data_IF_622859673660
#
_entry.id   IF_622859673660
#
_cell.length_a   1.000
_cell.length_b   1.000
_cell.length_c   1.000
_cell.angle_alpha   90.00
_cell.angle_beta   90.00
_cell.angle_gamma   90.00
#
_symmetry.space_group_name_H-M   'P 1'
#
loop_
_entity.id
_entity.type
_entity.pdbx_description
1 polymer ?
#
# COMPACT_ATOMS: atom_id res chain seq x y z
N UNK A 1 -11.04 49.10 -9.97
CA UNK A 1 -11.92 48.03 -10.47
C UNK A 1 -10.68 46.51 -10.74
N UNK A 2 -9.78 46.73 -10.69
CA UNK A 2 -8.85 45.40 -10.47
C UNK A 2 -8.88 44.60 -9.10
N UNK A 3 -9.05 45.50 -7.59
CA UNK A 3 -9.37 44.93 -6.37
C UNK A 3 -10.61 44.28 -6.21
N UNK A 4 -11.77 44.50 -6.49
CA UNK A 4 -13.07 44.02 -6.88
C UNK A 4 -13.22 42.42 -6.83
N UNK A 5 -12.41 42.10 -8.20
CA UNK A 5 -12.25 40.64 -8.61
C UNK A 5 -11.26 39.40 -7.78
N UNK A 6 -10.28 40.12 -7.03
CA UNK A 6 -9.49 40.05 -6.55
C UNK A 6 -10.42 38.98 -4.64
N UNK A 7 -10.76 39.75 -4.13
CA UNK A 7 -11.68 39.11 -2.95
C UNK A 7 -12.81 38.74 -3.49
N UNK A 8 -13.35 38.97 -4.86
CA UNK A 8 -14.50 37.78 -5.42
C UNK A 8 -13.89 36.20 -5.46
N UNK A 9 -12.68 36.15 -6.01
CA UNK A 9 -12.30 35.00 -5.71
C UNK A 9 -11.79 34.26 -4.42
N UNK A 10 -11.31 34.44 -3.45
CA UNK A 10 -10.94 34.33 -1.98
C UNK A 10 -12.78 34.10 -1.57
N UNK A 11 -13.59 34.76 -1.90
CA UNK A 11 -15.09 34.37 -1.73
C UNK A 11 -15.77 33.19 -1.89
N UNK A 12 -14.88 32.77 -3.55
CA UNK A 12 -15.70 31.48 -4.18
C UNK A 12 -15.03 30.30 -3.66
N UNK A 13 -14.04 30.34 -3.22
CA UNK A 13 -12.90 29.34 -2.29
C UNK A 13 -13.54 28.63 -0.83
N UNK A 14 -14.72 29.65 0.02
CA UNK A 14 -14.96 29.50 0.87
C UNK A 14 -16.14 28.78 0.48
N UNK A 15 -17.30 28.85 -0.33
CA UNK A 15 -18.42 27.90 -0.55
C UNK A 15 -18.67 26.69 -0.98
N UNK A 16 -18.95 25.78 0.04
CA UNK A 16 -18.37 24.55 -0.45
C UNK A 16 -18.89 23.74 -1.90
N UNK A 17 -18.53 22.59 -2.03
CA UNK A 17 -18.26 21.69 -3.70
C UNK A 17 -19.79 22.62 -4.28
N UNK A 18 -19.37 22.94 -5.71
CA UNK A 18 -20.76 23.40 -6.73
C UNK A 18 -21.14 21.67 -7.18
N UNK A 19 -22.65 21.96 -7.77
CA UNK A 19 -23.23 20.90 -8.21
C UNK A 19 -22.12 20.65 -9.62
N UNK A 20 -21.30 20.96 -10.39
CA UNK A 20 -20.81 20.78 -11.43
C UNK A 20 -19.74 20.07 -10.83
N UNK A 21 -18.62 20.35 -9.81
CA UNK A 21 -17.74 20.03 -8.71
C UNK A 21 -18.03 18.54 -8.28
N UNK A 22 -18.98 18.63 -8.11
CA UNK A 22 -19.60 17.28 -7.54
C UNK A 22 -19.85 16.17 -8.88
N UNK A 23 -20.18 16.88 -9.44
CA UNK A 23 -20.17 15.62 -11.29
C UNK A 23 -18.42 15.40 -11.54
N UNK A 24 -18.15 16.08 -11.67
CA UNK A 24 -16.26 16.61 -12.27
C UNK A 24 -16.05 14.84 -11.39
N UNK A 25 -16.11 15.26 -9.83
CA UNK A 25 -15.37 14.37 -8.83
C UNK A 25 -16.12 12.91 -8.32
N UNK A 26 -17.24 12.66 -9.22
CA UNK A 26 -17.95 11.21 -9.80
C UNK A 26 -17.55 10.79 -10.93
N UNK A 27 -16.88 11.80 -11.64
CA UNK A 27 -16.74 10.94 -13.24
C UNK A 27 -15.24 10.88 -12.93
N UNK A 28 -14.08 11.54 -12.30
CA UNK A 28 -12.60 11.42 -11.97
C UNK A 28 -12.78 9.28 -11.49
N UNK A 29 -13.68 9.48 -10.29
CA UNK A 29 -13.74 8.66 -9.59
C UNK A 29 -14.37 6.77 -10.55
N UNK A 30 -15.03 7.36 -11.47
CA UNK A 30 -15.35 6.31 -12.22
C UNK A 30 -14.26 5.75 -13.66
N UNK A 31 -13.45 6.90 -13.77
CA UNK A 31 -12.08 7.01 -14.56
C UNK A 31 -11.06 6.28 -13.63
N UNK A 32 -11.28 6.04 -12.24
CA UNK A 32 -10.01 6.00 -11.47
C UNK A 32 -10.71 4.42 -11.20
N UNK A 33 -11.87 3.94 -10.95
CA UNK A 33 -12.27 2.73 -10.48
C UNK A 33 -11.54 1.64 -11.01
N UNK A 34 -11.59 1.45 -12.45
CA UNK A 34 -10.94 0.36 -13.32
C UNK A 34 -9.60 -0.14 -12.91
N UNK A 35 -8.64 0.94 -12.92
CA UNK A 35 -7.72 0.58 -12.40
C UNK A 35 -7.15 0.32 -10.90
N UNK A 36 -8.05 1.27 -10.09
CA UNK A 36 -7.65 0.72 -8.79
C UNK A 36 -8.33 -0.75 -8.29
N UNK A 37 -9.16 -1.27 -9.23
CA UNK A 37 -10.09 -2.04 -8.77
C UNK A 37 -9.12 -3.33 -8.58
N UNK A 38 -7.98 -3.46 -10.30
CA UNK A 38 -7.21 -3.88 -10.54
C UNK A 38 -5.66 -3.79 -9.95
N UNK A 39 -5.62 -2.46 -9.03
CA UNK A 39 -4.41 -2.53 -8.35
C UNK A 39 -4.94 -3.52 -6.70
N UNK A 40 -6.04 -3.22 -6.47
CA UNK A 40 -6.78 -4.30 -5.16
C UNK A 40 -6.70 -5.72 -5.62
N UNK A 41 -7.50 -5.98 -6.88
CA UNK A 41 -7.32 -7.63 -6.79
C UNK A 41 -6.22 -8.15 -7.03
N UNK A 42 -5.06 -7.36 -7.82
CA UNK A 42 -3.94 -8.38 -7.94
C UNK A 42 -2.66 -7.74 -6.77
N UNK A 43 -2.58 -6.75 -6.30
CA UNK A 43 -1.67 -6.35 -5.34
C UNK A 43 -2.22 -6.59 -3.97
N UNK A 44 -3.19 -5.61 -3.75
CA UNK A 44 -3.52 -5.34 -2.05
C UNK A 44 -4.22 -7.47 -2.26
N UNK A 45 -4.65 -7.70 -2.62
CA UNK A 45 -5.29 -9.50 -2.62
C UNK A 45 -4.17 -10.07 -2.35
N UNK A 46 -3.29 -10.38 -3.26
CA UNK A 46 -1.97 -11.15 -3.09
C UNK A 46 -0.98 -10.43 -1.73
N UNK A 47 -0.89 -9.22 -1.73
CA UNK A 47 -0.22 -8.88 -0.50
C UNK A 47 -0.54 -9.68 1.12
N UNK A 48 -2.10 -9.76 1.04
CA UNK A 48 -3.03 -9.78 1.97
C UNK A 48 -2.68 -11.06 1.97
N UNK A 49 -2.77 -11.86 1.20
CA UNK A 49 -2.75 -13.28 1.50
C UNK A 49 -1.90 -13.78 1.75
N UNK A 50 -0.18 -13.57 1.37
CA UNK A 50 1.04 -13.76 1.48
C UNK A 50 0.92 -13.02 3.42
N UNK A 51 0.61 -12.04 3.87
CA UNK A 51 0.34 -11.15 5.11
C UNK A 51 -0.26 -12.46 5.97
N UNK A 52 -1.23 -13.04 5.36
CA UNK A 52 -2.08 -14.03 6.05
C UNK A 52 -1.27 -15.56 6.40
N UNK A 53 -0.93 -16.15 5.08
CA UNK A 53 0.09 -17.17 5.11
C UNK A 53 1.38 -16.94 6.37
N UNK A 54 1.82 -15.71 6.21
CA UNK A 54 2.80 -15.65 7.02
C UNK A 54 2.88 -15.96 8.43
N UNK A 55 1.49 -15.93 9.18
CA UNK A 55 1.00 -16.46 10.54
C UNK A 55 0.50 -17.87 10.09
N UNK A 56 0.74 -18.71 9.05
CA UNK A 56 0.46 -19.85 8.92
C UNK A 56 1.96 -20.72 8.83
N UNK A 57 1.73 -21.77 9.24
CA UNK A 57 2.82 -22.90 8.75
C UNK A 57 2.34 -23.71 7.66
N UNK A 58 2.64 -23.03 6.69
CA UNK A 58 2.07 -23.74 5.35
C UNK A 58 3.10 -24.72 4.91
N UNK A 59 3.12 -25.60 3.98
CA UNK A 59 4.11 -26.55 3.95
C UNK A 59 3.12 -26.92 2.16
N UNK A 60 3.75 -27.27 1.07
CA UNK A 60 2.90 -27.42 -0.22
C UNK A 60 2.63 -28.87 0.08
N UNK A 61 3.06 -29.26 1.05
CA UNK A 61 2.44 -31.29 1.13
C UNK A 61 2.06 -31.26 2.46
N UNK A 62 2.10 -30.08 3.66
CA UNK A 62 1.05 -30.43 5.07
C UNK A 62 0.14 -29.43 4.49
N UNK A 63 -0.51 -29.69 5.95
CA UNK A 63 -2.21 -29.07 6.40
C UNK A 63 -1.49 -27.35 6.97
N UNK A 64 -2.09 -26.59 6.25
CA UNK A 64 -2.11 -25.09 7.08
C UNK A 64 -2.29 -25.26 8.36
N UNK A 65 -1.42 -25.11 8.99
CA UNK A 65 -1.37 -25.12 11.13
C UNK A 65 -0.87 -23.16 11.07
N UNK A 66 -2.32 -23.21 11.70
CA UNK A 66 -2.19 -21.59 12.55
C UNK A 66 -0.81 -21.08 13.32
N UNK A 67 0.04 -20.24 13.07
CA UNK A 67 1.48 -20.57 14.33
C UNK A 67 1.69 -19.06 14.68
N UNK A 68 0.62 -18.47 14.14
CA UNK A 68 0.95 -17.01 14.69
C UNK A 68 2.39 -16.60 14.53
N UNK A 69 3.29 -15.98 15.10
CA UNK A 69 4.13 -15.25 15.22
C UNK A 69 5.57 -16.59 15.18
N UNK A 70 5.42 -17.82 15.56
CA UNK A 70 6.30 -18.48 15.47
C UNK A 70 7.36 -18.74 14.23
N UNK A 71 6.89 -18.38 13.60
CA UNK A 71 7.42 -18.58 12.00
C UNK A 71 8.54 -17.69 12.26
N UNK A 72 8.17 -16.33 12.34
CA UNK A 72 9.26 -14.71 12.72
C UNK A 72 10.32 -15.17 13.46
N UNK A 73 9.98 -16.19 14.68
CA UNK A 73 10.96 -15.72 15.81
C UNK A 73 12.11 -17.15 15.42
N UNK A 74 11.81 -18.25 14.71
CA UNK A 74 12.17 -19.58 13.34
C UNK A 74 13.41 -18.68 12.82
N UNK A 75 12.76 -17.84 12.13
CA UNK A 75 13.46 -16.99 11.25
C UNK A 75 15.15 -15.92 11.98
N UNK A 76 14.57 -15.54 12.71
CA UNK A 76 15.51 -14.74 13.64
C UNK A 76 16.30 -15.06 15.02
N UNK A 77 15.84 -16.37 14.95
CA UNK A 77 16.81 -17.38 16.26
C UNK A 77 17.41 -18.47 15.89
N UNK A 78 16.75 -19.11 14.57
CA UNK A 78 16.80 -20.66 14.42
C UNK A 78 17.56 -20.83 13.06
N UNK A 79 17.46 -19.60 12.17
CA UNK A 79 17.85 -20.11 10.94
C UNK A 79 18.97 -18.78 10.56
N UNK A 80 20.18 -19.07 10.51
CA UNK A 80 21.68 -18.24 10.31
C UNK A 80 21.84 -17.77 9.08
N UNK A 81 21.16 -18.38 7.73
CA UNK A 81 21.02 -17.87 6.58
C UNK A 81 20.60 -16.87 6.20
N UNK A 82 19.01 -16.23 7.05
CA UNK A 82 18.10 -15.46 6.93
C UNK A 82 19.25 -14.52 7.69
N UNK A 83 19.95 -14.17 8.63
CA UNK A 83 20.40 -13.18 8.88
C UNK A 83 22.02 -12.82 8.19
N UNK A 84 22.10 -13.92 7.40
CA UNK A 84 23.28 -13.44 6.48
C UNK A 84 23.29 -13.05 5.49
N UNK A 85 21.71 -13.33 4.89
CA UNK A 85 21.06 -12.92 3.54
C UNK A 85 20.31 -11.57 3.81
N UNK A 86 20.42 -11.14 5.29
CA UNK A 86 19.85 -9.82 5.50
C UNK A 86 20.97 -9.01 5.47
N UNK A 87 22.21 -9.11 6.03
CA UNK A 87 23.51 -8.52 6.22
C UNK A 87 23.93 -7.88 4.74
N UNK A 88 24.00 -9.13 3.95
CA UNK A 88 24.85 -9.16 2.59
C UNK A 88 23.40 -8.19 1.67
N UNK A 89 22.34 -7.93 2.00
CA UNK A 89 21.08 -7.16 0.98
C UNK A 89 21.23 -5.75 1.19
N UNK A 90 21.17 -5.33 3.15
CA UNK A 90 22.04 -4.49 3.52
C UNK A 90 23.17 -3.47 2.84
N UNK A 91 24.18 -4.65 3.04
CA UNK A 91 25.82 -4.36 2.48
C UNK A 91 25.41 -3.98 1.29
N UNK A 92 24.97 -4.47 0.32
CA UNK A 92 24.70 -4.11 -1.29
C UNK A 92 23.64 -2.54 -1.34
N UNK A 93 22.74 -2.23 -0.41
CA UNK A 93 21.92 -1.15 -0.30
C UNK A 93 22.87 -0.71 -0.45
N UNK A 94 23.49 -0.04 0.88
CA UNK A 94 24.86 1.07 1.39
C UNK A 94 25.66 1.20 0.19
N UNK A 95 26.11 0.16 -0.59
CA UNK A 95 27.65 0.00 -1.61
C UNK A 95 26.62 0.75 -2.77
N UNK A 96 25.12 0.60 -2.95
CA UNK A 96 25.02 0.83 -4.28
C UNK A 96 23.72 1.84 -4.67
N UNK A 97 23.47 2.51 -3.30
CA UNK A 97 22.27 3.69 -3.64
C UNK A 97 23.52 5.09 -3.03
N UNK A 98 23.33 5.71 -3.87
CA UNK A 98 24.84 6.88 -3.57
C UNK A 98 23.81 8.05 -2.47
#
# INVERSE_FOLDING_TARGET
>A
MIVTNFFQGLRNSLFGKTPTQRRETRTAWLFLAPNLLGFMLFTVFAVGMAFWLSFQEWDLFNQSNPVGLANYIRLFTGDPDFMRALYNTVYFVIGVVP
#
